data_IF_820487569936
#
_entry.id   IF_820487569936
#
_cell.length_a   1.000
_cell.length_b   1.000
_cell.length_c   1.000
_cell.angle_alpha   90.00
_cell.angle_beta   90.00
_cell.angle_gamma   90.00
#
_symmetry.space_group_name_H-M   'P 1'
#
loop_
_entity.id
_entity.type
_entity.pdbx_description
1 polymer ?
#
# COMPACT_ATOMS: atom_id res chain seq x y z
N UNK A 1 -1.25 0.04 1.92
CA UNK A 1 -2.21 -0.15 0.95
C UNK A 1 -2.91 0.87 1.01
N UNK A 2 -3.57 0.62 0.08
CA UNK A 2 -4.71 1.77 -0.50
C UNK A 2 -6.18 1.54 0.24
N UNK A 3 -6.82 2.55 0.38
CA UNK A 3 -8.23 2.72 1.48
C UNK A 3 -9.26 1.83 0.64
N UNK A 4 -9.36 1.49 -0.29
CA UNK A 4 -10.36 0.54 -0.79
C UNK A 4 -10.29 -1.28 -0.12
N UNK A 5 -8.56 -1.09 -0.51
CA UNK A 5 -8.31 -2.48 0.17
C UNK A 5 -8.36 -2.72 1.88
N UNK A 6 -8.03 -1.68 2.64
CA UNK A 6 -8.50 -1.84 3.73
C UNK A 6 -10.19 -1.45 4.04
N UNK A 7 -10.66 -0.81 2.76
CA UNK A 7 -12.22 -1.10 3.51
C UNK A 7 -12.70 -2.96 3.11
N UNK A 8 -12.09 -3.57 2.13
CA UNK A 8 -12.70 -4.99 1.78
C UNK A 8 -11.94 -5.67 2.50
N UNK A 9 -10.85 -5.25 2.90
CA UNK A 9 -10.33 -6.16 4.15
C UNK A 9 -11.21 -6.71 5.60
N UNK A 10 -11.58 -5.02 5.97
CA UNK A 10 -12.07 -4.92 7.13
C UNK A 10 -13.96 -5.64 6.89
N UNK A 11 -14.77 -5.53 6.03
CA UNK A 11 -15.59 -5.45 5.51
C UNK A 11 -16.10 -7.28 5.34
N UNK A 12 -15.15 -7.87 4.92
CA UNK A 12 -14.92 -9.03 4.55
C UNK A 12 -13.92 -10.46 5.24
N UNK A 13 -13.30 -9.17 6.54
CA UNK A 13 -12.80 -10.41 7.57
C UNK A 13 -11.36 -11.02 6.71
N UNK A 14 -10.82 -10.40 5.63
CA UNK A 14 -9.68 -11.02 4.87
C UNK A 14 -8.55 -10.79 5.82
N UNK A 15 -7.66 -11.39 5.70
CA UNK A 15 -6.27 -11.45 6.27
C UNK A 15 -5.17 -10.33 5.11
N UNK A 16 -3.82 -10.67 5.67
CA UNK A 16 -2.78 -9.86 4.64
C UNK A 16 -2.59 -11.72 3.79
N UNK A 17 -2.71 -12.08 4.32
CA UNK A 17 -2.68 -13.54 3.16
C UNK A 17 -3.42 -13.73 2.59
N UNK A 18 -4.50 -13.54 3.11
CA UNK A 18 -5.22 -13.71 1.54
C UNK A 18 -5.40 -12.90 0.45
N UNK A 19 -5.06 -11.82 0.80
CA UNK A 19 -4.96 -10.56 -0.15
C UNK A 19 -3.08 -10.75 -0.55
N UNK A 20 -2.14 -11.03 -0.28
CA UNK A 20 -1.13 -12.23 -1.02
C UNK A 20 -1.16 -13.04 -1.98
N UNK A 21 -1.63 -13.97 -1.25
CA UNK A 21 -2.10 -14.95 -2.27
C UNK A 21 -3.25 -15.00 -3.09
N UNK A 22 -4.29 -14.44 -3.29
CA UNK A 22 -5.48 -14.33 -4.49
C UNK A 22 -4.75 -12.99 -5.00
N UNK A 23 -4.18 -11.42 -4.81
CA UNK A 23 -3.84 -10.76 -5.31
C UNK A 23 -2.42 -10.40 -5.49
N UNK A 24 -1.92 -10.81 -4.74
CA UNK A 24 -0.04 -10.75 -5.01
C UNK A 24 0.12 -11.81 -6.14
N UNK A 25 -0.36 -12.99 -6.60
CA UNK A 25 0.07 -13.62 -7.97
C UNK A 25 -0.11 -12.32 -9.17
N UNK A 26 -1.14 -11.39 -9.19
CA UNK A 26 -1.70 -11.06 -10.11
C UNK A 26 -0.24 -10.14 -10.38
N UNK A 27 -0.30 -9.24 -9.27
CA UNK A 27 0.58 -8.44 -8.90
C UNK A 27 2.05 -8.20 -9.22
N UNK A 28 2.47 -9.75 -8.82
CA UNK A 28 3.82 -10.48 -9.65
C UNK A 28 3.99 -10.05 -11.05
N UNK A 29 2.70 -10.83 -11.58
CA UNK A 29 2.28 -10.76 -13.12
C UNK A 29 2.74 -9.72 -13.78
N UNK A 30 1.65 -9.08 -13.18
CA UNK A 30 1.81 -7.30 -13.84
C UNK A 30 3.32 -6.84 -13.76
N UNK A 31 3.74 -6.93 -12.29
CA UNK A 31 5.20 -6.38 -12.14
C UNK A 31 6.25 -6.95 -13.69
N UNK A 32 6.32 -8.25 -13.75
CA UNK A 32 7.01 -8.61 -14.57
C UNK A 32 6.60 -8.60 -16.09
N UNK A 33 5.55 -7.93 -16.76
CA UNK A 33 4.79 -7.49 -17.70
C UNK A 33 4.99 -6.28 -17.58
N UNK A 34 5.12 -5.41 -16.97
CA UNK A 34 6.00 -3.72 -16.78
C UNK A 34 7.32 -3.62 -16.89
N UNK A 35 8.45 -4.25 -16.42
CA UNK A 35 9.44 -4.49 -16.46
C UNK A 35 10.02 -4.86 -17.81
N UNK A 36 9.71 -6.19 -18.45
CA UNK A 36 9.44 -6.53 -19.49
C UNK A 36 9.26 -5.14 -20.61
N UNK A 37 7.94 -5.06 -20.68
CA UNK A 37 7.49 -3.53 -21.66
C UNK A 37 8.26 -2.24 -21.79
N UNK A 38 8.68 -2.17 -20.02
CA UNK A 38 10.14 -0.71 -20.38
C UNK A 38 11.38 -1.58 -20.46
N UNK A 39 11.90 -2.26 -19.94
CA UNK A 39 12.98 -2.88 -20.92
C UNK A 39 12.85 -2.74 -22.44
N UNK A 40 11.97 -3.52 -22.48
CA UNK A 40 11.93 -3.47 -24.55
C UNK A 40 11.65 -2.09 -25.13
N UNK A 41 11.17 -1.34 -24.45
CA UNK A 41 11.07 0.15 -24.46
C UNK A 41 12.31 1.06 -24.83
N UNK A 42 12.62 1.09 -23.86
CA UNK A 42 14.20 1.59 -23.01
C UNK A 42 15.00 0.88 -23.60
N UNK A 43 15.80 0.07 -23.64
CA UNK A 43 16.79 -1.16 -23.83
C UNK A 43 17.81 -0.28 -24.58
N UNK A 44 16.88 0.26 -25.86
CA UNK A 44 18.60 1.51 -26.64
C UNK A 44 19.08 1.99 -26.05
N UNK A 45 18.58 3.17 -24.85
CA UNK A 45 19.12 4.02 -24.45
C UNK A 45 19.69 3.82 -23.19
N UNK A 46 19.21 2.22 -22.55
CA UNK A 46 20.13 1.97 -21.44
C UNK A 46 21.69 1.21 -22.16
N UNK A 47 21.27 0.64 -23.47
CA UNK A 47 22.80 0.11 -23.59
C UNK A 47 23.47 1.18 -24.21
N UNK A 48 22.94 2.92 -24.26
CA UNK A 48 24.26 3.63 -25.05
C UNK A 48 24.98 4.21 -24.00
N UNK A 49 24.00 4.60 -22.83
CA UNK A 49 24.69 5.22 -21.77
C UNK A 49 26.16 4.52 -21.17
N UNK A 50 27.50 4.55 -21.94
CA UNK A 50 28.45 3.64 -21.28
C UNK A 50 28.73 5.05 -20.03
N UNK A 51 28.56 4.83 -19.00
CA UNK A 51 29.30 5.91 -17.61
C UNK A 51 30.54 6.01 -17.65
N UNK A 52 31.13 7.35 -17.94
CA UNK A 52 32.74 7.22 -17.76
C UNK A 52 33.09 6.65 -16.33
N UNK A 53 34.50 6.46 -16.06
CA UNK A 53 34.51 6.10 -15.07
C UNK A 53 34.82 6.92 -13.76
N UNK A 54 34.87 8.56 -14.32
CA UNK A 54 34.53 9.28 -13.36
C UNK A 54 33.36 9.58 -12.70
N UNK A 55 32.05 9.14 -13.81
CA UNK A 55 30.53 9.17 -13.43
C UNK A 55 30.81 8.07 -12.23
N UNK A 56 31.15 7.11 -12.83
CA UNK A 56 31.04 5.97 -11.50
C UNK A 56 32.01 5.88 -9.98
N UNK A 57 32.54 6.89 -10.08
CA UNK A 57 33.49 6.98 -8.74
C UNK A 57 32.70 8.41 -8.06
N UNK A 58 32.13 8.92 -8.62
CA UNK A 58 31.42 9.85 -8.12
C UNK A 58 29.50 9.36 -7.57
N UNK A 59 29.57 8.34 -8.16
CA UNK A 59 28.15 7.31 -7.71
C UNK A 59 28.34 7.24 -5.87
N UNK A 60 27.35 7.90 -5.03
CA UNK A 60 27.20 7.57 -3.86
C UNK A 60 27.31 5.54 -3.39
N UNK A 61 28.29 5.08 -3.16
CA UNK A 61 28.08 3.81 -2.60
C UNK A 61 27.08 3.58 -1.38
N UNK A 62 26.34 2.30 -1.95
CA UNK A 62 25.31 2.17 -1.16
C UNK A 62 25.70 1.91 0.89
N UNK A 63 27.14 1.56 0.90
CA UNK A 63 27.33 1.89 2.30
C UNK A 63 27.25 3.33 3.03
N UNK A 64 27.79 4.59 2.04
CA UNK A 64 27.72 6.27 2.01
C UNK A 64 25.97 6.64 2.37
N UNK A 65 25.32 6.14 1.77
CA UNK A 65 23.79 6.62 2.23
C UNK A 65 23.50 6.12 4.22
N UNK A 66 24.36 4.41 4.76
CA UNK A 66 24.18 4.61 5.83
C UNK A 66 24.80 5.39 6.72
N UNK A 67 24.17 6.97 7.47
CA UNK A 67 25.07 7.51 8.37
C UNK A 67 25.06 6.74 9.62
N UNK A 68 24.07 6.18 10.07
CA UNK A 68 24.16 5.72 11.55
C UNK A 68 23.97 3.73 11.50
N UNK A 69 24.60 3.44 11.21
CA UNK A 69 24.62 1.79 11.49
C UNK A 69 23.96 1.40 12.32
N UNK A 70 24.20 1.55 13.72
CA UNK A 70 22.94 1.10 14.73
C UNK A 70 21.55 1.39 14.80
N UNK A 71 21.02 2.65 13.95
CA UNK A 71 19.92 3.26 13.81
C UNK A 71 18.91 2.48 12.73
N UNK A 72 20.18 2.09 11.73
CA UNK A 72 19.90 0.91 10.47
C UNK A 72 19.37 -0.17 11.21
N UNK A 73 20.04 -0.79 11.63
CA UNK A 73 20.01 -2.10 12.41
C UNK A 73 18.35 -2.36 12.94
N UNK A 74 18.72 -1.44 13.61
CA UNK A 74 17.20 -0.98 14.74
C UNK A 74 15.89 -0.66 14.33
N UNK A 75 16.25 0.17 13.27
CA UNK A 75 14.96 -0.04 12.35
C UNK A 75 14.34 -1.04 11.13
N UNK A 76 15.64 -1.21 10.79
CA UNK A 76 15.23 -2.77 9.81
C UNK A 76 14.68 -3.85 10.83
N UNK A 77 14.94 -4.65 11.98
CA UNK A 77 14.23 -4.84 12.88
C UNK A 77 13.14 -4.68 13.15
N UNK A 78 12.92 -3.91 13.18
CA UNK A 78 11.68 -3.02 13.59
C UNK A 78 10.78 -3.55 12.51
N UNK A 79 11.18 -3.32 11.56
CA UNK A 79 10.51 -3.37 10.19
C UNK A 79 10.08 -4.63 9.81
N UNK A 80 11.09 -5.61 9.68
CA UNK A 80 11.11 -7.00 9.56
C UNK A 80 9.99 -7.69 10.82
N UNK A 81 10.33 -7.09 12.38
CA UNK A 81 9.21 -7.76 12.87
C UNK A 81 7.99 -7.22 12.83
N UNK A 82 7.25 -6.66 12.20
CA UNK A 82 6.06 -5.89 12.11
C UNK A 82 5.35 -6.36 10.79
N UNK A 83 6.76 -6.74 9.59
CA UNK A 83 5.86 -7.76 8.46
C UNK A 83 5.67 -8.95 8.88
N UNK A 84 6.43 -9.32 9.92
CA UNK A 84 5.89 -10.85 10.39
C UNK A 84 5.12 -10.81 11.10
N UNK A 85 4.65 -9.81 12.17
CA UNK A 85 3.50 -9.36 12.36
C UNK A 85 2.32 -9.61 11.48
N UNK A 86 2.42 -8.86 10.32
CA UNK A 86 1.28 -8.68 9.63
C UNK A 86 0.87 -9.58 8.70
N UNK A 87 1.74 -10.46 8.08
CA UNK A 87 1.94 -11.62 7.76
C UNK A 87 1.20 -13.14 9.01
N UNK A 88 1.54 -12.78 9.86
CA UNK A 88 0.74 -13.58 10.91
C UNK A 88 -0.54 -12.89 11.60
N UNK A 89 -0.78 -11.94 11.38
CA UNK A 89 -1.74 -11.47 12.07
C UNK A 89 -3.19 -12.19 12.49
N UNK A 90 -3.61 -12.66 11.23
CA UNK A 90 -5.20 -13.70 11.04
C UNK A 90 -4.57 -14.86 12.76
N UNK A 91 -3.43 -15.49 12.68
CA UNK A 91 -3.32 -16.38 13.41
C UNK A 91 -3.43 -15.69 14.71
N UNK A 92 -2.05 -14.58 14.95
CA UNK A 92 -2.35 -13.83 16.27
C UNK A 92 -3.29 -13.09 17.43
N UNK A 93 -4.82 -12.93 16.08
CA UNK A 93 -5.68 -12.00 16.54
C UNK A 93 -5.34 -10.66 16.70
N UNK A 94 -4.16 -10.38 16.41
CA UNK A 94 -3.79 -8.67 16.51
C UNK A 94 -4.27 -8.06 14.99
N UNK A 95 -4.85 -6.86 15.23
CA UNK A 95 -5.74 -6.37 14.66
C UNK A 95 -4.24 -5.12 13.27
N UNK A 96 -4.48 -4.95 12.17
CA UNK A 96 -3.56 -4.41 11.81
C UNK A 96 -2.83 -3.17 12.16
N UNK A 97 -3.81 -2.59 12.82
CA UNK A 97 -3.84 -0.65 13.51
C UNK A 97 -3.05 -1.19 15.08
N UNK A 98 -3.34 -2.50 15.56
CA UNK A 98 -2.45 -2.41 17.01
C UNK A 98 -0.63 -2.94 16.04
N UNK A 99 -0.76 -3.71 15.09
CA UNK A 99 0.58 -3.98 14.77
C UNK A 99 1.69 -2.22 14.14
N UNK A 100 1.02 -1.53 13.86
CA UNK A 100 1.01 -0.08 13.44
C UNK A 100 1.30 0.35 14.70
N UNK A 101 0.74 0.75 15.26
CA UNK A 101 0.91 1.32 16.89
C UNK A 101 2.19 0.89 17.47
N UNK A 102 1.96 -0.72 17.59
CA UNK A 102 3.43 -1.39 18.12
C UNK A 102 4.36 -1.05 17.08
N UNK A 103 5.03 -0.57 16.18
CA UNK A 103 6.13 -0.49 15.57
C UNK A 103 6.19 0.93 15.93
N UNK A 104 5.46 1.64 15.39
CA UNK A 104 5.27 3.20 16.03
C UNK A 104 6.22 3.67 17.28
N UNK A 105 5.58 2.64 18.32
CA UNK A 105 5.73 3.01 19.51
C UNK A 105 7.46 2.43 19.93
N UNK A 106 7.72 1.30 19.44
CA UNK A 106 8.63 0.49 19.26
C UNK A 106 10.48 1.75 18.37
N UNK A 107 9.88 2.09 17.54
CA UNK A 107 10.35 3.22 17.08
C UNK A 107 10.67 4.66 17.46
N UNK A 108 9.35 5.12 17.99
CA UNK A 108 9.89 6.58 18.79
C UNK A 108 10.97 5.75 20.35
N UNK A 109 10.20 4.83 20.97
CA UNK A 109 11.58 4.53 22.45
C UNK A 109 12.90 4.35 21.76
N UNK A 110 13.21 3.38 20.71
CA UNK A 110 14.37 3.40 20.11
C UNK A 110 15.48 4.35 19.51
N UNK A 111 14.54 5.32 19.24
CA UNK A 111 15.12 6.80 18.80
C UNK A 111 15.10 8.02 19.86
N UNK A 112 14.65 7.28 21.06
CA UNK A 112 14.97 8.39 22.13
C UNK A 112 14.87 9.78 21.84
N UNK A 113 15.61 10.71 22.40
CA UNK A 113 15.44 12.16 22.41
C UNK A 113 15.63 12.32 20.58
N UNK A 114 15.50 11.91 19.74
CA UNK A 114 15.32 12.16 18.12
C UNK A 114 13.90 11.93 18.05
N UNK A 115 13.47 11.09 18.76
CA UNK A 115 11.43 10.70 17.98
C UNK A 115 10.90 12.25 17.93
N UNK A 116 11.07 12.95 18.58
CA UNK A 116 10.42 14.57 18.45
C UNK A 116 10.84 15.29 16.68
N UNK A 117 11.86 14.89 16.39
CA UNK A 117 12.28 15.08 15.05
C UNK A 117 11.55 13.89 14.24
N UNK A 118 11.79 12.67 14.52
CA UNK A 118 10.70 11.70 13.55
C UNK A 118 9.00 11.76 13.41
N UNK A 119 8.30 12.22 14.69
CA UNK A 119 7.32 12.79 14.83
C UNK A 119 6.84 14.08 13.89
N UNK A 120 8.02 14.68 13.64
CA UNK A 120 7.91 15.80 13.23
C UNK A 120 7.37 15.72 11.34
N UNK A 121 8.15 15.28 10.81
CA UNK A 121 8.13 14.33 9.95
C UNK A 121 6.94 13.08 9.33
N UNK A 122 6.36 13.05 10.30
CA UNK A 122 4.92 12.46 9.63
C UNK A 122 4.08 12.94 8.84
N UNK A 123 3.62 12.68 7.79
CA UNK A 123 2.45 13.06 7.39
C UNK A 123 1.36 13.25 8.09
N UNK A 124 1.07 14.03 8.53
CA UNK A 124 0.00 14.49 9.30
C UNK A 124 -1.20 15.06 8.26
N UNK A 125 -1.16 15.50 6.98
CA UNK A 125 -2.34 15.71 6.26
C UNK A 125 -2.82 14.47 5.44
N UNK A 126 -2.11 13.92 5.33
CA UNK A 126 -2.21 12.24 4.30
C UNK A 126 -3.00 11.52 5.68
N UNK A 127 -2.97 11.81 7.23
CA UNK A 127 -3.71 10.63 8.19
C UNK A 127 -4.49 11.77 8.37
N UNK A 128 -4.85 12.63 8.22
CA UNK A 128 -6.51 13.54 8.39
C UNK A 128 -7.11 13.33 6.82
N UNK A 129 -6.57 13.35 5.83
CA UNK A 129 -7.54 13.05 4.49
C UNK A 129 -8.02 11.44 4.53
N UNK A 130 -7.23 10.58 5.72
CA UNK A 130 -8.08 9.03 5.65
C UNK A 130 -8.85 9.09 6.35
N UNK A 131 -8.92 9.62 7.60
CA UNK A 131 -9.63 9.90 8.83
C UNK A 131 -10.80 10.45 8.35
N UNK A 132 -10.64 11.32 7.63
CA UNK A 132 -11.60 11.97 6.64
C UNK A 132 -12.91 11.15 5.85
N UNK A 133 -11.97 10.45 4.94
CA UNK A 133 -12.27 9.12 4.06
C UNK A 133 -13.11 8.37 4.82
N UNK A 134 -12.59 7.50 5.79
CA UNK A 134 -13.64 6.79 6.49
C UNK A 134 -14.88 6.75 7.22
N UNK A 135 -14.59 8.42 7.45
CA UNK A 135 -16.28 8.98 7.91
C UNK A 135 -17.11 9.54 6.97
N UNK A 136 -16.52 9.68 5.69
CA UNK A 136 -17.49 9.75 4.82
C UNK A 136 -17.55 8.35 4.54
N UNK A 137 -17.31 7.40 3.91
CA UNK A 137 -17.43 6.06 3.77
C UNK A 137 -18.47 5.43 4.89
N UNK A 138 -18.16 5.22 6.14
CA UNK A 138 -18.90 5.39 7.02
C UNK A 138 -20.25 6.08 6.98
N UNK A 139 -20.51 6.87 7.36
CA UNK A 139 -21.56 7.93 6.60
C UNK A 139 -22.24 7.08 5.65
N UNK A 140 -22.00 7.26 4.68
CA UNK A 140 -22.24 6.62 3.18
C UNK A 140 -23.33 4.87 3.50
N UNK A 141 -22.35 4.61 4.30
CA UNK A 141 -22.76 3.20 4.56
C UNK A 141 -23.66 3.16 5.98
N UNK A 142 -23.87 3.75 6.61
CA UNK A 142 -25.13 4.08 7.64
C UNK A 142 -26.22 4.93 6.84
N UNK A 143 -25.92 5.81 6.33
CA UNK A 143 -27.48 6.09 5.71
C UNK A 143 -27.83 5.38 4.64
N UNK A 144 -27.41 4.01 3.92
CA UNK A 144 -27.82 3.14 3.58
C UNK A 144 -27.96 3.43 2.14
N UNK A 145 -26.89 4.08 1.78
CA UNK A 145 -26.58 5.34 0.10
C UNK A 145 -25.45 4.02 -0.88
N UNK A 146 -25.32 2.78 0.16
CA UNK A 146 -24.18 2.22 -0.55
C UNK A 146 -25.22 0.71 -0.88
N UNK A 147 -26.04 0.78 -0.07
CA UNK A 147 -27.21 -0.59 -0.71
C UNK A 147 -27.96 -0.20 -1.47
N UNK A 148 -28.17 1.19 -1.63
CA UNK A 148 -29.29 1.99 -2.70
C UNK A 148 -28.14 1.71 -4.54
N UNK A 149 -26.96 2.11 -4.23
CA UNK A 149 -26.28 1.65 -5.40
C UNK A 149 -26.22 0.24 -5.57
N UNK A 150 -25.70 -0.23 -4.75
CA UNK A 150 -25.79 -2.21 -4.66
C UNK A 150 -27.11 -2.59 -5.02
N UNK A 151 -28.31 -2.00 -4.93
CA UNK A 151 -29.24 -2.66 -5.58
C UNK A 151 -29.71 -2.06 -7.12
N UNK A 152 -29.28 -0.80 -7.32
CA UNK A 152 -29.16 -0.47 -8.54
C UNK A 152 -28.40 -0.90 -9.74
N UNK A 153 -27.10 -1.27 -9.01
CA UNK A 153 -26.23 -2.46 -10.25
C UNK A 153 -26.73 -3.63 -10.05
N UNK A 154 -27.65 -4.38 -9.06
CA UNK A 154 -27.94 -5.77 -9.08
C UNK A 154 -28.99 -5.43 -9.84
N UNK A 155 -29.87 -4.08 -10.04
CA UNK A 155 -31.11 -4.23 -10.87
C UNK A 155 -30.83 -4.49 -12.37
N UNK A 156 -29.83 -3.15 -13.48
CA UNK A 156 -29.31 -3.42 -14.42
C UNK A 156 -28.39 -4.70 -14.73
N UNK A 157 -28.02 -5.39 -13.94
CA UNK A 157 -26.75 -6.65 -14.33
C UNK A 157 -28.24 -7.84 -14.39
N UNK A 158 -29.71 -7.88 -14.19
CA UNK A 158 -30.12 -8.54 -13.94
C UNK A 158 -29.82 -9.77 -13.04
N UNK A 159 -29.24 -9.32 -12.29
CA UNK A 159 -28.95 -10.19 -11.37
C UNK A 159 -27.31 -11.75 -11.57
N UNK A 160 -27.36 -11.06 -13.15
CA UNK A 160 -25.81 -12.17 -13.37
C UNK A 160 -24.51 -11.23 -12.95
N UNK A 161 -23.89 -12.52 -12.18
CA UNK A 161 -22.80 -11.95 -11.65
C UNK A 161 -21.71 -11.75 -12.45
N UNK A 162 -21.37 -12.04 -13.48
CA UNK A 162 -20.31 -11.70 -14.35
C UNK A 162 -20.66 -10.23 -15.00
N UNK A 163 -21.92 -9.56 -15.13
CA UNK A 163 -22.28 -8.32 -15.38
C UNK A 163 -21.85 -7.46 -14.68
N UNK A 164 -22.22 -7.92 -12.98
CA UNK A 164 -22.16 -7.13 -11.75
C UNK A 164 -20.65 -6.98 -11.87
N UNK A 165 -19.76 -7.67 -11.87
CA UNK A 165 -17.95 -7.63 -11.99
C UNK A 165 -17.76 -6.62 -12.73
N UNK A 166 -17.96 -6.43 -14.19
CA UNK A 166 -17.64 -5.70 -15.24
C UNK A 166 -18.34 -4.36 -15.03
N UNK A 167 -19.44 -4.18 -14.66
CA UNK A 167 -19.92 -3.10 -14.25
C UNK A 167 -18.97 -2.21 -12.96
N UNK A 168 -18.88 -3.11 -11.93
CA UNK A 168 -18.15 -2.61 -10.69
C UNK A 168 -16.75 -1.96 -11.08
N UNK A 169 -16.14 -3.01 -11.99
CA UNK A 169 -14.63 -3.16 -13.02
C UNK A 169 -14.69 -1.69 -13.08
N UNK A 170 -15.60 -1.39 -14.61
CA UNK A 170 -15.51 -0.25 -15.39
C UNK A 170 -15.55 1.14 -14.26
N UNK A 171 -16.82 0.92 -13.43
CA UNK A 171 -17.07 1.96 -12.74
C UNK A 171 -16.05 2.30 -12.05
N UNK A 172 -15.27 1.61 -11.18
CA UNK A 172 -14.11 1.70 -10.29
C UNK A 172 -12.81 2.64 -11.08
N UNK A 173 -12.93 1.59 -12.36
CA UNK A 173 -11.49 1.97 -13.50
C UNK A 173 -11.35 3.75 -13.40
N UNK A 174 -13.10 4.06 -13.92
CA UNK A 174 -13.29 5.73 -14.30
C UNK A 174 -13.65 6.13 -13.14
N UNK A 175 -13.62 6.03 -12.47
CA UNK A 175 -13.66 7.05 -11.04
C UNK A 175 -12.28 6.89 -10.25
N UNK A 176 -11.26 5.96 -10.17
CA UNK A 176 -9.71 5.85 -10.10
C UNK A 176 -9.13 7.33 -11.16
N UNK A 177 -9.47 7.08 -12.64
CA UNK A 177 -8.92 8.13 -13.32
C UNK A 177 -8.82 9.12 -12.57
N UNK A 178 -10.19 9.52 -12.55
CA UNK A 178 -11.04 10.94 -11.99
C UNK A 178 -9.92 11.29 -10.72
N UNK A 179 -10.50 10.76 -9.79
CA UNK A 179 -10.29 11.13 -8.03
C UNK A 179 -8.67 10.98 -8.15
N UNK A 180 -8.09 9.83 -8.55
CA UNK A 180 -6.61 9.77 -7.82
C UNK A 180 -5.44 10.53 -9.41
N UNK A 181 -6.02 11.33 -9.91
CA UNK A 181 -5.44 12.51 -10.39
C UNK A 181 -5.06 13.49 -9.88
#
# INVERSE_FOLDING_TARGET
GDPPNIIIGTALHYTFTDFLTNTGVIAIICLVLMIFFFYMCFRIKLGKRNLSEEEIEKMPTPQSAITNKRAFIISTVIFLCAVILLVTHGQTGLTVSTIGIIAAAATCITAGKKSKAILRRVDYPTLVFFTGLFVVVGGLEETGILELIATFIHAISGGNITFIVIIIIWISAVASAIIDN
#
